data_IF_790045398422
#
_entry.id   IF_790045398422
#
_cell.length_a   1.000
_cell.length_b   1.000
_cell.length_c   1.000
_cell.angle_alpha   90.00
_cell.angle_beta   90.00
_cell.angle_gamma   90.00
#
_symmetry.space_group_name_H-M   'P 1'
#
loop_
_entity.id
_entity.type
_entity.pdbx_description
1 polymer ?
#
# COMPACT_ATOMS: atom_id res chain seq x y z
N UNK A 1 20.85 14.10 -3.27
CA UNK A 1 20.42 12.83 -3.42
C UNK A 1 18.48 12.86 -3.83
N UNK A 2 18.57 13.25 -5.37
CA UNK A 2 17.19 13.36 -5.79
C UNK A 2 16.50 12.35 -5.57
N UNK A 3 15.41 12.32 -4.71
CA UNK A 3 14.55 11.17 -5.30
C UNK A 3 13.22 10.79 -6.04
N UNK A 4 13.71 10.78 -7.09
CA UNK A 4 12.96 10.29 -8.05
C UNK A 4 11.88 9.19 -7.47
N UNK A 5 10.94 10.09 -6.50
CA UNK A 5 9.58 9.47 -6.42
C UNK A 5 9.06 9.13 -7.50
N UNK A 6 8.65 7.99 -7.43
CA UNK A 6 8.01 7.03 -9.11
C UNK A 6 6.53 7.93 -8.92
N UNK A 7 6.21 8.67 -10.07
CA UNK A 7 5.07 9.42 -10.44
C UNK A 7 4.11 9.26 -9.18
N UNK A 8 3.55 10.15 -8.25
CA UNK A 8 2.67 10.51 -6.76
C UNK A 8 1.72 9.86 -7.78
N UNK A 9 1.01 10.20 -9.11
CA UNK A 9 -0.58 10.06 -10.05
C UNK A 9 -0.44 8.55 -9.97
N UNK A 10 0.17 7.76 -9.74
CA UNK A 10 0.31 5.73 -9.83
C UNK A 10 -0.57 5.67 -8.16
N UNK A 11 -0.51 6.74 -7.10
CA UNK A 11 -1.23 6.07 -6.23
C UNK A 11 -2.74 6.87 -6.53
N UNK A 12 -3.17 6.03 -7.21
CA UNK A 12 -4.39 6.11 -7.07
C UNK A 12 -5.51 6.06 -5.52
N UNK A 13 -5.35 6.54 -5.02
CA UNK A 13 -6.34 7.07 -3.60
C UNK A 13 -7.55 5.93 -3.39
N UNK A 14 -7.77 5.46 -4.25
CA UNK A 14 -9.15 4.09 -4.83
C UNK A 14 -8.52 2.93 -5.19
N UNK A 15 -7.56 2.53 -5.08
CA UNK A 15 -6.74 1.40 -5.12
C UNK A 15 -7.39 0.24 -3.92
N UNK A 16 -8.39 -0.22 -4.42
CA UNK A 16 -9.06 -1.14 -3.46
C UNK A 16 -8.10 -2.11 -2.84
N UNK A 17 -6.90 -2.38 -2.24
CA UNK A 17 -6.23 -3.67 -2.13
C UNK A 17 -7.07 -4.43 -1.10
N UNK A 18 -7.05 -5.67 -1.73
CA UNK A 18 -7.60 -6.92 -1.08
C UNK A 18 -6.58 -7.22 0.12
N UNK A 19 -6.91 -6.82 1.25
CA UNK A 19 -6.47 -7.94 2.52
C UNK A 19 -6.18 -9.14 2.02
N UNK A 20 -4.93 -10.02 2.26
CA UNK A 20 -4.31 -11.19 1.99
C UNK A 20 -4.86 -11.58 3.46
N UNK A 21 -5.11 -11.58 4.58
CA UNK A 21 -5.53 -12.31 5.76
C UNK A 21 -6.87 -12.78 6.14
N UNK A 22 -7.81 -11.47 5.38
CA UNK A 22 -9.15 -11.53 5.50
C UNK A 22 -10.06 -11.32 4.84
N UNK A 23 -9.36 -11.53 3.21
CA UNK A 23 -9.66 -11.29 1.77
C UNK A 23 -10.95 -9.95 1.64
N UNK A 24 -10.74 -8.74 3.35
CA UNK A 24 -11.53 -7.56 2.77
C UNK A 24 -11.22 -6.56 1.84
N UNK A 25 -11.83 -5.82 1.34
CA UNK A 25 -11.66 -4.58 0.80
C UNK A 25 -11.15 -3.75 1.25
N UNK A 26 -11.53 -3.63 2.89
CA UNK A 26 -11.38 -2.08 3.58
C UNK A 26 -9.88 -2.12 3.94
N UNK A 27 -8.90 -1.61 3.28
CA UNK A 27 -7.87 -1.43 3.38
C UNK A 27 -7.54 0.01 3.25
N UNK A 28 -6.75 0.72 3.98
CA UNK A 28 -6.04 1.98 3.68
C UNK A 28 -4.16 1.87 3.86
N UNK A 29 -3.89 2.67 2.82
CA UNK A 29 -2.41 2.94 3.31
C UNK A 29 -1.82 3.85 4.09
N UNK A 30 -1.21 3.09 4.90
CA UNK A 30 -0.41 3.91 5.88
C UNK A 30 0.56 4.56 5.80
N UNK A 31 1.67 3.94 5.07
CA UNK A 31 3.20 4.30 4.49
C UNK A 31 3.30 4.10 2.62
N UNK A 32 3.73 5.45 2.49
CA UNK A 32 4.02 5.10 0.23
C UNK A 32 5.71 4.14 0.59
N UNK A 33 6.24 3.59 2.19
CA UNK A 33 7.52 2.87 2.11
C UNK A 33 7.14 1.65 3.30
N UNK A 34 6.90 0.51 2.52
CA UNK A 34 6.77 -1.30 3.72
C UNK A 34 8.43 -1.26 3.55
N UNK A 35 8.50 -2.71 3.91
CA UNK A 35 9.82 -3.18 4.12
C UNK A 35 10.93 -2.97 2.96
N UNK A 36 10.88 -2.42 1.79
CA UNK A 36 11.49 -1.82 0.65
C UNK A 36 10.78 -0.61 -0.19
N UNK A 37 11.76 0.22 -0.75
CA UNK A 37 11.48 1.41 -1.35
C UNK A 37 9.99 0.71 -2.84
N UNK A 38 10.00 -0.64 -3.05
CA UNK A 38 9.27 -1.01 -3.49
C UNK A 38 7.57 -1.20 -3.37
N UNK A 39 7.52 -1.63 -2.34
CA UNK A 39 6.60 -1.80 -1.23
C UNK A 39 6.03 -0.82 -0.63
N UNK A 40 4.78 -0.81 -0.49
CA UNK A 40 3.72 0.33 0.35
C UNK A 40 3.10 -0.31 1.77
N UNK A 41 3.09 -0.11 2.33
CA UNK A 41 2.56 -0.41 3.85
C UNK A 41 1.24 -0.33 3.75
N UNK A 42 -0.05 -1.32 3.67
CA UNK A 42 -1.57 -1.02 3.96
C UNK A 42 -1.64 -2.14 5.28
N UNK A 43 -2.71 -1.39 5.99
CA UNK A 43 -3.43 -2.40 6.86
C UNK A 43 -4.90 -2.71 6.61
N UNK A 44 -5.52 -3.23 7.18
CA UNK A 44 -6.83 -3.67 7.31
C UNK A 44 -7.98 -3.23 8.25
N UNK A 45 -8.89 -2.44 7.80
CA UNK A 45 -9.84 -1.87 8.88
C UNK A 45 -10.14 -3.15 9.33
N UNK A 46 -10.76 -3.73 8.60
CA UNK A 46 -11.28 -5.45 9.46
C UNK A 46 -10.57 -6.36 10.41
N UNK A 47 -9.57 -6.53 9.87
CA UNK A 47 -8.55 -7.65 10.90
C UNK A 47 -7.14 -7.08 11.25
N UNK A 48 -7.45 -5.31 11.26
CA UNK A 48 -6.19 -4.45 11.58
C UNK A 48 -4.95 -5.13 11.55
N UNK A 49 -4.88 -6.04 10.66
CA UNK A 49 -3.37 -6.82 9.95
C UNK A 49 -2.68 -5.37 9.32
N UNK A 50 -1.39 -4.60 9.29
CA UNK A 50 -0.87 -4.66 8.14
C UNK A 50 -0.49 -5.16 7.76
N UNK A 51 0.12 -4.63 6.17
CA UNK A 51 0.67 -5.98 5.15
C UNK A 51 1.36 -5.20 4.14
N UNK A 52 2.55 -5.32 3.54
CA UNK A 52 2.92 -4.94 2.74
C UNK A 52 2.47 -5.49 0.91
N UNK A 53 2.19 -3.99 0.43
CA UNK A 53 1.37 -4.64 -1.19
C UNK A 53 2.70 -3.79 -2.31
N UNK A 54 3.17 -4.72 -3.35
CA UNK A 54 3.83 -4.50 -4.33
C UNK A 54 3.39 -2.98 -4.91
N UNK A 55 4.59 -2.05 -5.49
CA UNK A 55 4.16 -0.76 -6.18
C UNK A 55 4.60 -1.61 -7.37
N UNK A 56 3.71 -1.96 -8.38
CA UNK A 56 3.96 -1.76 -10.00
C UNK A 56 4.71 -0.74 -10.56
N UNK A 57 5.94 -1.23 -10.84
CA UNK A 57 6.80 -0.06 -11.63
C UNK A 57 6.33 0.07 -13.29
#
# INVERSE_FOLDING_TARGET
PKQQVCNENLFAPNETVQCPHCNSYHTHRISEFGSTACKALYQCDDCKEPFDYFKCH
#
